data_IF_745092814946
#
_entry.id   IF_745092814946
#
_cell.length_a   1.000
_cell.length_b   1.000
_cell.length_c   1.000
_cell.angle_alpha   90.00
_cell.angle_beta   90.00
_cell.angle_gamma   90.00
#
_symmetry.space_group_name_H-M   'P 1'
#
loop_
_entity.id
_entity.type
_entity.pdbx_description
1 polymer ?
#
# COMPACT_ATOMS: atom_id res chain seq x y z
N UNK A 1 -19.67 8.18 -0.91
CA UNK A 1 -19.44 7.03 -1.13
C UNK A 1 -17.76 6.44 -1.84
N UNK A 2 -17.48 5.78 -0.76
CA UNK A 2 -15.87 5.16 -0.50
C UNK A 2 -15.49 4.33 -0.95
N UNK A 3 -14.52 4.57 -2.37
CA UNK A 3 -14.29 2.90 -2.93
C UNK A 3 -13.36 1.94 -1.98
N UNK A 4 -13.51 0.77 -2.38
CA UNK A 4 -12.70 -0.43 -1.41
C UNK A 4 -13.54 -0.52 -0.32
N UNK A 5 -14.85 -0.10 -0.28
CA UNK A 5 -15.36 -0.42 1.35
C UNK A 5 -16.51 -1.78 0.94
N UNK A 6 -16.50 -2.60 -0.40
CA UNK A 6 -17.47 -3.41 -0.36
C UNK A 6 -16.78 -5.28 -0.71
N UNK A 7 -17.60 -6.04 0.02
CA UNK A 7 -17.10 -7.53 -0.76
C UNK A 7 -17.30 -7.93 -1.96
N UNK A 8 -17.11 -7.18 -2.68
CA UNK A 8 -17.46 -8.05 -3.81
C UNK A 8 -16.62 -6.86 -4.84
N UNK A 9 -16.36 -7.46 -6.39
CA UNK A 9 -15.39 -6.83 -7.05
C UNK A 9 -16.27 -5.58 -7.82
N UNK A 10 -15.39 -4.74 -7.37
CA UNK A 10 -16.14 -3.35 -8.35
C UNK A 10 -15.04 -2.57 -8.77
N UNK A 11 -15.18 -2.13 -10.08
CA UNK A 11 -14.16 -0.95 -10.84
C UNK A 11 -14.68 0.21 -10.35
N UNK A 12 -13.73 0.85 -10.18
CA UNK A 12 -13.94 2.04 -10.08
C UNK A 12 -13.32 3.49 -11.20
N UNK A 13 -13.61 4.65 -10.94
CA UNK A 13 -12.22 5.59 -11.77
C UNK A 13 -12.10 6.39 -10.57
N UNK A 14 -10.50 6.49 -10.38
CA UNK A 14 -10.54 7.46 -9.25
C UNK A 14 -9.78 9.04 -10.32
N UNK A 15 -10.40 9.45 -9.65
CA UNK A 15 -10.00 11.26 -9.98
C UNK A 15 -9.18 11.97 -9.25
N UNK A 16 -8.28 11.86 -9.14
CA UNK A 16 -6.86 12.04 -8.51
C UNK A 16 -6.51 13.80 -8.29
N UNK A 17 -7.23 14.72 -9.18
CA UNK A 17 -6.99 15.92 -8.40
C UNK A 17 -8.11 16.30 -8.00
N UNK A 18 -9.40 15.69 -8.12
CA UNK A 18 -10.73 15.69 -7.51
C UNK A 18 -11.15 15.22 -6.40
N UNK A 19 -10.20 13.79 -6.03
CA UNK A 19 -10.21 13.29 -4.96
C UNK A 19 -11.20 12.16 -4.76
N UNK A 20 -11.45 12.20 -5.56
CA UNK A 20 -13.07 11.52 -5.86
C UNK A 20 -13.39 10.05 -6.54
N UNK A 21 -14.18 9.17 -6.33
CA UNK A 21 -14.75 7.98 -6.72
C UNK A 21 -16.05 8.27 -7.38
N UNK A 22 -16.13 7.52 -8.81
CA UNK A 22 -17.53 7.33 -9.39
C UNK A 22 -17.79 5.78 -9.91
N UNK A 23 -18.59 5.29 -8.99
CA UNK A 23 -19.12 3.73 -9.28
C UNK A 23 -20.08 3.94 -10.77
N UNK A 24 -19.36 3.03 -11.47
CA UNK A 24 -20.22 2.48 -12.75
C UNK A 24 -19.85 1.38 -13.06
N UNK A 25 -20.84 0.01 -13.29
CA UNK A 25 -20.46 -0.87 -13.76
C UNK A 25 -20.70 -1.30 -15.16
N UNK A 26 -20.01 -0.74 -16.17
CA UNK A 26 -19.26 -0.94 -17.60
C UNK A 26 -17.85 -0.45 -17.01
N UNK A 27 -16.77 -1.37 -17.92
CA UNK A 27 -15.94 -0.89 -18.83
C UNK A 27 -16.19 -0.51 -19.82
N UNK A 28 -16.54 1.21 -19.71
CA UNK A 28 -16.55 1.91 -21.48
C UNK A 28 -14.60 1.84 -21.64
N UNK A 29 -14.58 1.08 -21.61
CA UNK A 29 -13.24 1.11 -23.26
C UNK A 29 -14.23 1.67 -24.31
N UNK A 30 -14.10 3.02 -24.15
CA UNK A 30 -13.84 3.94 -24.97
C UNK A 30 -12.75 4.95 -25.11
N UNK A 31 -11.86 4.68 -26.02
CA UNK A 31 -11.01 6.01 -25.92
C UNK A 31 -11.03 7.05 -25.88
N UNK A 32 -11.67 7.91 -26.10
CA UNK A 32 -12.42 8.92 -26.24
C UNK A 32 -12.57 9.60 -24.78
N UNK A 33 -11.66 10.90 -24.15
CA UNK A 33 -11.63 11.41 -23.26
C UNK A 33 -11.21 11.12 -22.24
N UNK A 34 -9.43 10.88 -22.19
CA UNK A 34 -9.09 10.35 -20.39
C UNK A 34 -8.45 12.04 -20.64
N UNK A 35 -8.45 12.72 -19.10
CA UNK A 35 -7.70 13.81 -19.04
C UNK A 35 -6.27 12.84 -18.09
N UNK A 36 -5.15 13.60 -18.96
CA UNK A 36 -4.21 13.22 -17.72
C UNK A 36 -3.76 12.77 -16.93
N UNK A 37 -4.72 13.33 -15.55
CA UNK A 37 -4.83 13.46 -14.24
C UNK A 37 -5.40 12.38 -13.96
N UNK A 38 -6.58 11.01 -14.85
CA UNK A 38 -7.33 10.16 -14.51
C UNK A 38 -6.73 8.61 -14.33
N UNK A 39 -6.43 7.83 -13.20
CA UNK A 39 -5.96 6.69 -13.00
C UNK A 39 -6.92 5.55 -13.12
N UNK A 40 -6.94 4.90 -13.25
CA UNK A 40 -8.04 4.08 -13.26
C UNK A 40 -7.65 2.83 -12.60
N UNK A 41 -8.23 2.43 -10.96
CA UNK A 41 -7.61 1.29 -10.33
C UNK A 41 -8.79 0.25 -10.30
N UNK A 42 -8.67 -0.62 -10.40
CA UNK A 42 -9.72 -2.13 -10.15
C UNK A 42 -10.17 -2.92 -9.42
N UNK A 43 -10.27 -3.21 -8.54
CA UNK A 43 -9.77 -4.26 -7.18
C UNK A 43 -10.19 -5.61 -7.85
N UNK A 44 -9.77 -6.91 -8.03
CA UNK A 44 -10.33 -8.45 -7.63
C UNK A 44 -9.70 -8.88 -7.24
N UNK A 45 -10.52 -10.12 -7.15
CA UNK A 45 -9.87 -11.34 -6.63
C UNK A 45 -9.40 -11.97 -7.69
N UNK A 46 -8.49 -12.38 -7.76
CA UNK A 46 -6.86 -13.18 -8.87
C UNK A 46 -6.80 -14.50 -8.48
N UNK A 47 -6.70 -15.64 -9.70
CA UNK A 47 -6.38 -16.45 -9.51
C UNK A 47 -4.56 -16.50 -9.31
N UNK A 48 -4.16 -15.47 -9.37
CA UNK A 48 -2.67 -15.83 -9.39
C UNK A 48 -2.14 -16.22 -8.08
N UNK A 49 -1.23 -17.37 -8.50
CA UNK A 49 -0.35 -17.95 -6.82
C UNK A 49 -0.59 -17.03 -6.31
N UNK A 50 0.96 -15.65 -6.64
CA UNK A 50 1.47 -15.13 -5.77
C UNK A 50 0.21 -14.34 -4.89
N UNK A 51 -0.99 -13.93 -5.04
CA UNK A 51 -2.01 -13.52 -4.64
C UNK A 51 -2.98 -14.45 -4.02
N UNK A 52 -2.94 -15.59 -4.23
CA UNK A 52 -3.86 -16.65 -4.08
C UNK A 52 -4.37 -17.26 -2.72
N UNK A 53 -3.95 -16.13 -1.69
CA UNK A 53 -4.54 -16.12 0.35
C UNK A 53 -5.99 -15.34 -0.04
N UNK A 54 -6.82 -16.00 0.55
CA UNK A 54 -8.13 -15.35 0.49
C UNK A 54 -8.12 -13.99 1.27
N UNK A 55 -6.78 -13.48 1.57
CA UNK A 55 -6.93 -12.10 2.40
C UNK A 55 -5.99 -11.37 1.66
N UNK A 56 -5.83 -11.39 0.34
CA UNK A 56 -5.07 -10.38 -0.63
C UNK A 56 -6.23 -9.76 -0.99
N UNK A 57 -6.03 -8.33 -1.95
CA UNK A 57 -7.23 -8.45 -2.75
C UNK A 57 -5.73 -7.95 -4.09
N UNK A 58 -6.03 -7.79 -5.53
CA UNK A 58 -5.33 -7.84 -6.15
C UNK A 58 -5.82 -5.96 -6.86
N UNK A 59 -4.75 -5.34 -6.30
CA UNK A 59 -5.30 -3.78 -7.61
C UNK A 59 -4.29 -4.04 -8.69
N UNK A 60 -5.03 -3.97 -9.70
CA UNK A 60 -4.69 -3.07 -10.99
C UNK A 60 -4.98 -1.90 -11.21
N UNK A 61 -3.60 -1.18 -11.76
CA UNK A 61 -3.47 -0.02 -11.83
C UNK A 61 -3.66 0.45 -13.25
N UNK A 62 -4.07 0.91 -14.54
CA UNK A 62 -3.96 1.60 -15.38
C UNK A 62 -3.13 2.40 -15.85
N UNK A 63 -2.16 2.45 -16.74
CA UNK A 63 -1.18 3.80 -17.25
C UNK A 63 0.17 3.47 -16.87
N UNK A 64 0.59 2.55 -16.10
CA UNK A 64 1.81 2.42 -16.04
C UNK A 64 2.52 0.73 -16.71
N UNK A 65 3.17 0.81 -17.46
CA UNK A 65 3.96 -0.16 -18.47
C UNK A 65 3.69 -1.34 -18.01
N UNK A 66 2.73 -1.94 -18.85
CA UNK A 66 2.47 -3.45 -18.81
C UNK A 66 1.56 -3.95 -17.55
N UNK A 67 0.82 -2.92 -17.53
CA UNK A 67 -0.65 -3.70 -16.54
C UNK A 67 0.27 -4.47 -15.10
N UNK A 68 0.98 -3.97 -14.33
CA UNK A 68 1.49 -3.68 -13.16
C UNK A 68 0.39 -4.58 -12.12
N UNK A 69 0.06 -5.56 -11.29
CA UNK A 69 -0.33 -5.70 -10.80
C UNK A 69 0.06 -5.53 -8.84
N UNK A 70 -0.64 -5.04 -8.02
CA UNK A 70 -0.55 -4.64 -6.71
C UNK A 70 -1.10 -5.81 -5.62
N UNK A 71 -0.14 -6.92 -5.22
CA UNK A 71 -1.00 -7.42 -4.04
C UNK A 71 -1.25 -6.82 -2.52
N UNK A 72 -2.27 -6.43 -1.87
CA UNK A 72 -2.00 -5.61 -0.97
C UNK A 72 -3.45 -6.52 -0.01
N UNK A 73 -2.92 -6.87 1.45
CA UNK A 73 -4.13 -6.60 2.37
C UNK A 73 -4.29 -5.45 3.10
N UNK A 74 -5.43 -5.31 3.47
CA UNK A 74 -5.59 -3.81 4.14
C UNK A 74 -6.44 -4.28 5.25
N UNK A 75 -5.69 -4.16 7.17
CA UNK A 75 -6.78 -4.33 7.77
C UNK A 75 -6.72 -2.57 8.39
N UNK A 76 -8.07 -2.39 8.36
CA UNK A 76 -8.71 -1.18 8.99
C UNK A 76 -8.55 -1.06 10.30
N UNK A 77 -8.53 -1.98 11.22
CA UNK A 77 -8.31 -2.04 12.73
C UNK A 77 -6.97 -1.70 13.46
N UNK A 78 -6.91 -0.78 14.88
CA UNK A 78 -5.69 -0.29 14.83
C UNK A 78 -4.97 -1.46 16.10
N UNK A 79 -4.09 -2.11 15.67
CA UNK A 79 -2.76 -2.52 16.00
C UNK A 79 -1.36 -2.02 16.38
N UNK A 80 -1.11 -2.68 17.39
CA UNK A 80 0.70 -2.17 17.88
C UNK A 80 1.39 -2.90 16.20
N UNK A 81 2.35 -2.48 16.16
CA UNK A 81 3.18 -2.43 15.26
C UNK A 81 3.38 -3.99 15.38
N UNK A 82 4.39 -4.66 16.22
CA UNK A 82 4.47 -5.96 16.45
C UNK A 82 3.24 -6.83 16.19
N UNK A 83 2.16 -6.68 16.73
CA UNK A 83 0.59 -7.27 16.00
C UNK A 83 0.77 -7.72 15.14
N UNK A 84 0.76 -5.95 14.48
CA UNK A 84 0.22 -6.20 12.44
C UNK A 84 1.37 -6.81 11.29
N UNK A 85 2.44 -6.71 11.93
CA UNK A 85 3.67 -7.77 11.60
C UNK A 85 3.26 -9.10 12.09
N UNK A 86 2.60 -9.77 12.87
CA UNK A 86 2.56 -11.01 13.28
C UNK A 86 1.50 -11.32 12.48
N UNK A 87 0.36 -10.85 12.33
CA UNK A 87 -0.94 -10.87 11.31
C UNK A 87 -0.45 -10.72 9.97
N UNK A 88 0.61 -10.24 9.45
CA UNK A 88 0.82 -10.04 8.19
C UNK A 88 1.63 -11.25 8.11
N UNK A 89 2.27 -11.84 8.80
CA UNK A 89 3.11 -12.96 8.46
C UNK A 89 2.10 -14.78 8.76
N UNK A 90 0.89 -14.19 9.06
CA UNK A 90 -0.42 -15.29 9.06
C UNK A 90 -0.70 -14.95 7.96
N UNK A 91 -0.94 -13.70 7.14
CA UNK A 91 -1.12 -14.04 5.91
C UNK A 91 -0.26 -14.59 4.76
N UNK A 92 1.00 -15.03 5.02
CA UNK A 92 1.63 -15.27 4.45
C UNK A 92 3.04 -14.17 3.48
N UNK A 93 2.84 -13.14 4.47
CA UNK A 93 3.58 -11.70 4.13
C UNK A 93 3.96 -10.63 5.33
N UNK A 94 4.23 -9.62 4.55
CA UNK A 94 5.03 -8.65 5.74
C UNK A 94 4.38 -7.36 5.64
N UNK A 95 5.07 -6.23 6.56
CA UNK A 95 4.35 -4.95 6.29
C UNK A 95 4.77 -4.45 4.69
N UNK A 96 3.70 -3.63 4.43
CA UNK A 96 4.07 -3.15 2.80
C UNK A 96 4.88 -2.51 2.93
N UNK A 97 5.69 -1.86 1.68
CA UNK A 97 6.41 -0.82 1.16
C UNK A 97 5.98 -0.12 0.52
N UNK A 98 6.10 1.33 0.79
CA UNK A 98 5.75 2.17 -0.16
C UNK A 98 6.83 2.98 -1.07
N UNK A 99 7.14 2.08 -1.42
CA UNK A 99 8.24 2.26 -2.31
C UNK A 99 8.12 2.17 -4.09
N UNK A 100 6.92 2.87 -4.37
CA UNK A 100 6.01 3.07 -5.99
C UNK A 100 4.84 4.06 -5.60
N UNK A 101 5.14 5.22 -6.24
CA UNK A 101 4.20 6.24 -6.91
C UNK A 101 2.21 5.41 -6.69
N UNK A 102 2.35 4.41 -6.87
CA UNK A 102 0.82 3.62 -7.17
C UNK A 102 0.43 3.46 -5.54
N UNK A 103 1.57 2.68 -4.55
CA UNK A 103 0.94 2.51 -3.54
C UNK A 103 0.65 3.54 -2.94
N UNK A 104 1.23 4.69 -3.02
CA UNK A 104 1.87 6.00 -2.31
C UNK A 104 0.10 6.58 -2.42
N UNK A 105 -0.32 6.53 -3.97
CA UNK A 105 -1.87 7.25 -4.42
C UNK A 105 -3.26 5.82 -3.78
N UNK A 106 -2.60 4.78 -3.48
CA UNK A 106 -3.69 3.98 -2.93
C UNK A 106 -3.71 4.29 -1.28
N UNK A 107 -3.00 4.43 -0.77
CA UNK A 107 -2.62 4.54 0.73
C UNK A 107 -3.48 5.86 1.08
N UNK A 108 -3.28 6.83 0.43
CA UNK A 108 -3.89 8.60 0.37
C UNK A 108 -5.16 8.21 0.43
N UNK A 109 -5.89 7.24 -0.78
CA UNK A 109 -7.24 7.08 -0.92
C UNK A 109 -8.20 6.85 0.35
N UNK A 110 -7.52 5.81 1.33
CA UNK A 110 -7.77 5.47 2.57
C UNK A 110 -8.13 7.20 3.97
N UNK A 111 -7.04 7.48 3.75
CA UNK A 111 -6.95 9.12 4.15
C UNK A 111 -7.11 8.56 5.96
N UNK A 112 -6.30 7.42 5.97
CA UNK A 112 -5.54 6.98 7.23
C UNK A 112 -4.02 6.77 7.12
N UNK A 113 -3.57 6.54 8.66
CA UNK A 113 -2.32 6.09 9.24
C UNK A 113 -2.34 4.58 9.20
N UNK A 114 -1.24 4.56 8.52
CA UNK A 114 -0.81 3.14 8.51
C UNK A 114 0.25 2.46 8.50
N UNK A 115 0.57 0.91 9.36
CA UNK A 115 2.10 0.60 9.48
C UNK A 115 2.65 0.42 8.01
N UNK A 116 3.85 0.63 8.11
CA UNK A 116 4.51 -0.09 6.99
C UNK A 116 5.78 -0.70 7.24
N UNK A 117 6.33 -1.12 6.40
CA UNK A 117 7.46 -2.04 6.38
C UNK A 117 8.31 -1.52 6.08
N UNK A 118 8.43 -0.15 6.58
CA UNK A 118 10.37 0.25 6.63
C UNK A 118 10.82 -0.05 8.05
N UNK A 119 12.05 -0.67 8.08
CA UNK A 119 12.59 -1.12 8.91
C UNK A 119 14.09 -0.50 8.89
N UNK A 120 14.98 -0.24 10.57
CA UNK A 120 16.18 -0.09 10.42
C UNK A 120 17.18 -1.00 10.56
N UNK A 121 18.37 -1.07 10.15
CA UNK A 121 19.39 -1.99 10.61
C UNK A 121 20.22 -1.03 11.50
N UNK A 122 20.75 -1.74 12.81
CA UNK A 122 21.33 -0.71 13.64
C UNK A 122 22.88 -1.29 13.04
N UNK A 123 22.90 -2.40 12.84
CA UNK A 123 24.46 -2.29 12.21
C UNK A 123 25.13 -1.46 10.57
N UNK A 124 23.87 -1.79 10.39
CA UNK A 124 24.71 -0.80 8.48
C UNK A 124 24.26 0.38 8.97
N UNK A 125 23.33 0.61 9.84
CA UNK A 125 22.45 2.08 10.17
C UNK A 125 21.55 2.60 8.75
N UNK A 126 21.05 2.05 8.14
CA UNK A 126 20.35 1.31 7.23
C UNK A 126 19.05 1.77 7.32
N UNK A 127 18.33 1.88 6.67
CA UNK A 127 16.44 1.86 6.22
C UNK A 127 16.42 0.80 5.11
N UNK A 128 15.76 -0.45 5.43
CA UNK A 128 15.05 -0.89 4.60
C UNK A 128 13.69 -1.26 4.07
N UNK A 129 13.00 -2.13 3.33
CA UNK A 129 12.10 -2.35 3.42
C UNK A 129 11.95 -3.82 3.62
N UNK A 130 11.03 -4.59 4.52
CA UNK A 130 10.94 -5.54 5.39
C UNK A 130 10.26 -6.44 4.04
N UNK A 131 9.38 -6.18 3.55
CA UNK A 131 8.91 -7.10 2.01
C UNK A 131 10.07 -7.92 1.27
N UNK A 132 10.62 -7.03 1.02
CA UNK A 132 11.86 -7.60 -0.19
C UNK A 132 13.75 -7.12 0.07
N UNK A 133 13.78 -6.58 1.33
CA UNK A 133 15.20 -6.26 2.15
C UNK A 133 15.87 -5.40 1.60
N UNK A 134 15.09 -4.62 0.56
CA UNK A 134 16.04 -3.41 -0.44
C UNK A 134 15.95 -2.21 0.53
N UNK A 135 17.34 -1.30 0.14
CA UNK A 135 17.35 -0.53 0.98
C UNK A 135 16.34 0.48 0.98
N UNK A 136 16.46 1.61 1.50
CA UNK A 136 15.81 3.02 1.28
C UNK A 136 16.10 3.90 0.47
N UNK A 137 15.95 3.60 -1.03
CA UNK A 137 16.53 4.70 -1.76
C UNK A 137 16.26 6.70 -1.73
N UNK A 138 16.98 7.25 -2.60
CA UNK A 138 16.92 8.55 -2.58
C UNK A 138 15.72 9.07 -2.60
N UNK A 139 14.82 8.77 -3.26
CA UNK A 139 13.45 8.71 -4.36
C UNK A 139 12.68 8.61 -2.87
N UNK A 140 12.32 7.82 -2.27
CA UNK A 140 11.93 7.50 -0.70
C UNK A 140 12.41 8.31 0.45
N UNK A 141 13.70 8.45 0.26
CA UNK A 141 13.79 9.43 1.42
C UNK A 141 13.52 11.06 1.62
N UNK A 142 12.79 11.25 0.24
CA UNK A 142 12.01 12.52 0.13
C UNK A 142 10.74 12.63 0.78
N UNK A 143 10.38 11.16 1.17
CA UNK A 143 8.44 11.23 1.51
C UNK A 143 8.90 10.96 3.20
N UNK A 144 10.37 11.04 3.96
CA UNK A 144 10.11 10.87 5.35
C UNK A 144 9.94 12.03 5.92
N UNK A 145 9.73 12.13 6.87
CA UNK A 145 9.17 13.50 7.60
C UNK A 145 9.48 13.47 9.26
N UNK A 146 10.00 14.32 9.76
CA UNK A 146 10.42 14.16 11.31
C UNK A 146 12.18 13.40 11.18
N UNK A 147 12.42 13.16 12.58
CA UNK A 147 13.39 12.74 13.00
C UNK A 147 13.53 11.15 12.58
N UNK A 148 14.48 10.66 11.98
CA UNK A 148 14.71 9.17 11.29
C UNK A 148 15.40 8.21 12.10
N UNK A 149 15.62 8.49 13.50
CA UNK A 149 16.42 7.45 14.05
C UNK A 149 16.37 7.60 15.41
N UNK A 150 15.05 6.95 15.92
CA UNK A 150 14.61 7.16 17.49
C UNK A 150 14.41 5.27 17.96
N UNK A 151 15.01 4.39 18.72
CA UNK A 151 14.91 3.05 19.00
C UNK A 151 13.33 3.17 19.36
N UNK A 152 12.92 2.39 19.19
CA UNK A 152 11.45 2.13 19.93
C UNK A 152 10.45 3.03 18.88
N UNK A 153 10.81 3.52 17.58
CA UNK A 153 9.61 4.32 17.00
C UNK A 153 9.87 3.16 15.72
N UNK A 154 8.89 3.15 14.83
CA UNK A 154 8.62 2.21 13.93
C UNK A 154 7.42 3.67 12.69
N UNK A 155 7.81 3.02 11.30
CA UNK A 155 7.44 3.65 10.41
C UNK A 155 5.99 3.26 10.02
N UNK A 156 5.29 4.65 9.82
CA UNK A 156 3.88 5.03 9.56
C UNK A 156 3.61 5.84 8.03
N UNK A 157 2.42 5.57 7.34
CA UNK A 157 2.61 6.05 6.22
C UNK A 157 1.10 7.38 6.23
N UNK A 158 1.06 8.39 6.23
CA UNK A 158 -0.24 9.13 6.23
C UNK A 158 0.00 10.11 5.12
N UNK A 159 -0.53 10.76 4.36
CA UNK A 159 -0.87 12.11 3.48
C UNK A 159 0.42 12.26 2.44
N UNK A 160 0.83 11.08 2.06
CA UNK A 160 1.76 11.23 1.15
C UNK A 160 3.16 10.99 1.52
N UNK A 161 3.64 10.93 3.17
CA UNK A 161 4.58 11.17 3.78
C UNK A 161 4.72 9.74 4.86
N UNK A 162 5.97 9.58 5.13
CA UNK A 162 6.60 8.20 6.48
C UNK A 162 6.30 9.34 7.46
N UNK A 163 6.32 8.60 8.55
CA UNK A 163 6.76 9.34 9.94
C UNK A 163 6.96 7.97 10.77
N UNK A 164 7.98 8.51 11.98
CA UNK A 164 8.36 7.61 12.66
C UNK A 164 7.54 7.90 13.85
N UNK A 165 6.68 6.59 14.31
CA UNK A 165 5.89 7.21 15.45
C UNK A 165 6.38 6.03 16.43
N UNK A 166 5.84 6.11 17.87
CA UNK A 166 6.21 5.05 18.72
C UNK A 166 5.61 3.77 18.27
N UNK A 167 6.23 2.20 18.54
CA UNK A 167 5.99 1.42 18.28
C UNK A 167 4.99 0.89 19.09
N UNK A 168 4.28 1.51 20.08
CA UNK A 168 3.31 1.11 21.29
C UNK A 168 1.89 1.70 20.56
N UNK A 169 2.15 2.64 19.51
CA UNK A 169 1.05 3.31 19.45
C UNK A 169 0.05 2.17 18.19
N UNK A 170 -1.13 2.45 18.00
CA UNK A 170 -1.97 1.97 17.01
C UNK A 170 -2.77 2.66 16.32
N UNK A 171 -2.33 1.64 15.11
CA UNK A 171 -2.78 2.21 13.72
C UNK A 171 -3.20 1.00 12.91
N UNK A 172 -3.98 0.97 11.88
CA UNK A 172 -4.21 0.59 10.42
C UNK A 172 -2.88 -0.31 9.67
N UNK A 173 -2.85 -1.33 9.47
CA UNK A 173 -1.56 -1.59 8.38
C UNK A 173 -2.18 -2.40 7.10
N UNK A 174 -1.07 -2.29 6.65
CA UNK A 174 -1.03 -3.11 4.87
C UNK A 174 0.01 -3.69 5.00
N UNK A 175 -0.10 -5.17 4.39
CA UNK A 175 0.22 -6.57 4.38
C UNK A 175 0.78 -6.49 2.54
N UNK A 176 2.07 -7.05 2.29
CA UNK A 176 2.77 -7.37 1.01
C UNK A 176 2.70 -8.99 1.22
N UNK A 177 2.60 -9.90 0.02
CA UNK A 177 3.11 -10.75 -0.31
C UNK A 177 4.28 -10.87 -0.28
N UNK A 178 4.93 -11.90 0.75
CA UNK A 178 6.96 -11.88 0.74
C UNK A 178 7.15 -12.12 -0.76
N UNK A 179 7.78 -11.68 -1.08
CA UNK A 179 8.69 -12.02 -2.47
C UNK A 179 9.23 -13.24 -2.07
N UNK A 180 8.46 -14.43 -2.87
CA UNK A 180 9.56 -16.39 -2.70
C UNK A 180 10.80 -15.57 -3.44
N UNK A 181 11.95 -15.60 -2.28
CA UNK A 181 13.07 -16.23 -3.21
C UNK A 181 13.61 -17.60 -3.70
N UNK A 182 12.93 -17.14 -5.27
CA UNK A 182 13.48 -17.94 -6.21
C UNK A 182 14.99 -18.62 -6.00
#
# INVERSE_FOLDING_TARGET
MKCGQETTCQAYQYDTEKQVCVLGSTVLSSTVQRFSSQKLYWAGQSSEPACNSNNYMIWHVQGLDNGKRVCLHIDKNPYLQLDANYLCKGYNGTLAGVDTSYKVDLLNFYQMEFWVGLEYDTVTQKHYWSYDGSPLDDTWKAYIFGQTYVTGYCATFYNSKIYFKSCSMKFAFVCEPAKMTV
#
